data_IF_790061029583
#
_entry.id   IF_790061029583
#
_cell.length_a   1.000
_cell.length_b   1.000
_cell.length_c   1.000
_cell.angle_alpha   90.00
_cell.angle_beta   90.00
_cell.angle_gamma   90.00
#
_symmetry.space_group_name_H-M   'P 1'
#
loop_
_entity.id
_entity.type
_entity.pdbx_description
1 polymer ?
#
# COMPACT_ATOMS: atom_id res chain seq x y z
N UNK A 1 -6.05 16.03 -11.47
CA UNK A 1 -4.55 16.29 -10.53
C UNK A 1 -5.11 15.12 -9.13
N UNK A 2 -3.70 14.38 -9.03
CA UNK A 2 -3.89 13.24 -8.46
C UNK A 2 -4.06 12.75 -6.48
N UNK A 3 -5.28 12.20 -6.51
CA UNK A 3 -5.44 12.05 -4.84
C UNK A 3 -5.29 11.17 -4.93
N UNK A 4 -4.38 10.30 -4.00
CA UNK A 4 -3.57 9.35 -3.50
C UNK A 4 -4.51 9.02 -2.49
N UNK A 5 -5.35 7.94 -2.32
CA UNK A 5 -5.90 7.05 -1.86
C UNK A 5 -5.17 5.30 -1.04
N UNK A 6 -4.56 5.84 0.46
CA UNK A 6 -4.37 4.90 1.53
C UNK A 6 -4.76 4.47 2.19
N UNK A 7 -5.07 2.81 2.51
CA UNK A 7 -5.34 2.59 3.46
C UNK A 7 -4.26 2.30 4.94
N UNK A 8 -4.75 2.53 5.91
CA UNK A 8 -3.38 2.09 6.83
C UNK A 8 -3.93 1.25 8.11
N UNK A 9 -3.85 0.18 8.10
CA UNK A 9 -3.53 -0.75 9.28
C UNK A 9 -3.25 0.08 10.28
N UNK A 10 -3.42 0.21 11.40
CA UNK A 10 -2.95 0.81 13.08
C UNK A 10 -3.61 0.34 14.01
N UNK A 11 -2.73 -0.25 15.28
CA UNK A 11 -3.83 -0.58 16.28
C UNK A 11 -3.45 1.11 17.29
N UNK A 12 -4.84 1.61 17.64
CA UNK A 12 -5.20 2.87 18.68
C UNK A 12 -6.29 2.70 19.34
N UNK A 13 -6.50 2.81 20.50
CA UNK A 13 -7.00 3.28 21.61
C UNK A 13 -8.12 3.70 21.12
N UNK A 14 -8.39 4.83 20.21
CA UNK A 14 -9.29 5.69 19.36
C UNK A 14 -9.21 6.26 17.96
N UNK A 15 -9.72 6.79 17.57
CA UNK A 15 -10.12 6.69 16.12
C UNK A 15 -8.86 7.87 15.63
N UNK A 16 -8.56 9.15 16.54
CA UNK A 16 -8.13 10.08 16.82
C UNK A 16 -6.71 9.77 16.68
N UNK A 17 -6.33 9.00 17.86
CA UNK A 17 -5.36 8.62 17.83
C UNK A 17 -4.62 7.42 16.97
N UNK A 18 -5.18 6.24 15.98
CA UNK A 18 -5.19 6.21 15.03
C UNK A 18 -4.91 7.00 13.60
N UNK A 19 -5.91 7.98 13.51
CA UNK A 19 -5.27 9.43 12.52
C UNK A 19 -4.19 10.16 12.93
N UNK A 20 -4.04 10.22 13.82
CA UNK A 20 -2.72 11.25 14.64
C UNK A 20 -1.17 10.11 13.88
N UNK A 21 -1.41 8.65 14.57
CA UNK A 21 0.20 7.69 14.37
C UNK A 21 0.04 8.00 12.75
N UNK A 22 -0.91 7.82 11.72
CA UNK A 22 -0.96 7.83 10.21
C UNK A 22 -0.41 9.16 9.52
N UNK A 23 -0.59 10.36 10.39
CA UNK A 23 -0.39 11.36 10.01
C UNK A 23 1.33 11.41 10.38
N UNK A 24 1.57 11.56 11.68
CA UNK A 24 3.25 11.24 12.12
C UNK A 24 3.70 10.33 11.24
N UNK A 25 3.34 9.60 10.98
CA UNK A 25 4.09 8.31 10.07
C UNK A 25 4.19 8.82 8.66
N UNK A 26 3.53 9.78 8.06
CA UNK A 26 3.20 10.05 6.51
C UNK A 26 4.28 11.46 7.06
N UNK A 27 3.86 11.81 7.79
CA UNK A 27 4.68 13.36 7.79
C UNK A 27 6.33 13.35 7.97
N UNK A 28 6.87 12.13 8.79
CA UNK A 28 8.54 11.55 8.66
C UNK A 28 8.93 10.79 7.65
N UNK A 29 8.00 10.24 6.72
CA UNK A 29 8.03 9.75 6.06
C UNK A 29 8.73 10.09 4.58
N UNK A 30 9.95 10.47 4.37
CA UNK A 30 10.73 11.21 3.52
C UNK A 30 10.39 11.10 1.89
N UNK A 31 9.78 9.93 1.71
CA UNK A 31 9.40 8.89 0.03
C UNK A 31 8.22 9.86 0.14
N UNK A 32 7.50 9.90 0.73
CA UNK A 32 5.90 10.26 0.43
C UNK A 32 5.62 11.60 1.19
N UNK A 33 5.62 12.78 0.46
CA UNK A 33 5.57 14.32 0.56
C UNK A 33 3.93 14.36 0.32
N UNK A 34 3.24 15.17 1.14
CA UNK A 34 1.91 15.44 0.55
C UNK A 34 1.64 16.61 1.23
N UNK A 35 1.25 17.88 0.45
CA UNK A 35 0.93 19.03 0.77
C UNK A 35 0.34 19.03 1.43
N UNK A 36 -1.11 18.31 1.01
CA UNK A 36 -2.08 18.31 1.81
C UNK A 36 -2.39 17.19 2.29
N UNK A 37 -2.57 16.71 3.69
CA UNK A 37 -3.14 15.35 3.82
C UNK A 37 -4.66 15.69 4.41
N UNK A 38 -5.30 14.65 4.29
CA UNK A 38 -7.05 14.88 5.10
C UNK A 38 -7.31 13.22 4.99
N UNK A 39 -8.55 13.41 6.28
CA UNK A 39 -9.15 11.77 6.26
C UNK A 39 -10.56 11.94 6.40
N UNK A 40 -11.11 11.56 4.83
CA UNK A 40 -12.22 11.42 4.63
C UNK A 40 -13.30 10.89 6.11
N UNK A 41 -14.41 11.40 5.84
CA UNK A 41 -15.85 10.98 7.04
C UNK A 41 -15.88 9.85 6.43
N UNK A 42 -16.33 8.96 7.57
CA UNK A 42 -16.62 7.34 7.41
C UNK A 42 -15.39 6.61 6.55
N UNK A 43 -14.33 7.30 6.41
CA UNK A 43 -12.78 6.73 6.10
C UNK A 43 -12.16 5.68 6.87
N UNK A 44 -12.61 5.45 7.93
CA UNK A 44 -12.53 4.37 9.03
C UNK A 44 -13.75 3.60 9.63
N UNK A 45 -12.75 2.48 9.72
CA UNK A 45 -13.51 1.60 10.42
C UNK A 45 -12.49 0.84 11.34
N UNK A 46 -13.37 0.55 12.64
CA UNK A 46 -12.75 0.34 13.82
C UNK A 46 -12.78 -1.55 13.75
N UNK A 47 -11.78 -2.41 14.04
CA UNK A 47 -11.43 -3.50 14.25
C UNK A 47 -12.64 -4.70 14.35
N UNK A 48 -13.70 -4.63 15.00
CA UNK A 48 -15.04 -4.75 15.98
C UNK A 48 -16.24 -4.38 14.64
N UNK A 49 -16.04 -3.37 13.48
CA UNK A 49 -17.16 -3.56 12.38
C UNK A 49 -17.26 -4.33 11.70
N UNK A 50 -19.09 -5.09 11.76
CA UNK A 50 -18.92 -5.95 10.45
C UNK A 50 -17.97 -5.69 9.17
N UNK A 51 -17.87 -4.50 8.41
CA UNK A 51 -17.55 -4.55 7.59
C UNK A 51 -15.52 -4.26 7.38
N UNK A 52 -15.03 -4.57 8.44
CA UNK A 52 -13.62 -3.97 9.06
C UNK A 52 -12.72 -5.29 8.16
N UNK A 53 -13.28 -6.65 8.02
CA UNK A 53 -12.36 -7.81 7.59
C UNK A 53 -12.60 -7.93 6.38
N UNK A 54 -14.11 -7.67 5.40
CA UNK A 54 -14.20 -7.59 4.31
C UNK A 54 -13.50 -6.41 3.40
N UNK A 55 -13.26 -5.18 4.15
CA UNK A 55 -12.19 -4.72 3.73
C UNK A 55 -11.09 -4.60 3.52
N UNK A 56 -10.43 -4.74 4.42
CA UNK A 56 -9.38 -5.58 4.64
C UNK A 56 -8.69 -6.28 3.46
N UNK A 57 -9.54 -7.31 3.71
CA UNK A 57 -9.67 -8.43 2.37
C UNK A 57 -9.56 -7.93 1.25
N UNK A 58 -10.34 -7.37 0.49
CA UNK A 58 -10.51 -6.37 -0.50
C UNK A 58 -8.81 -5.31 -1.04
N UNK A 59 -8.81 -4.66 0.29
CA UNK A 59 -7.49 -3.85 -0.18
C UNK A 59 -6.17 -4.83 -0.19
N UNK A 60 -6.16 -5.69 0.74
CA UNK A 60 -4.78 -7.00 0.59
C UNK A 60 -5.05 -7.53 -1.20
N UNK A 61 -6.07 -7.58 -1.14
CA UNK A 61 -6.32 -8.08 -2.43
C UNK A 61 -6.13 -7.29 -3.88
N UNK A 62 -6.32 -6.14 -3.75
CA UNK A 62 -5.98 -4.88 -4.67
C UNK A 62 -4.07 -4.83 -5.05
N UNK A 63 -3.68 -4.87 -3.73
CA UNK A 63 -2.10 -5.04 -4.21
C UNK A 63 -1.52 -5.93 -3.79
N UNK A 64 -2.43 -6.78 -3.98
CA UNK A 64 -1.46 -8.50 -5.21
C UNK A 64 -1.90 -8.60 -6.49
N UNK A 65 -3.32 -7.81 -6.70
CA UNK A 65 -3.37 -7.63 -8.09
C UNK A 65 -2.57 -6.86 -8.57
N UNK A 66 -2.42 -6.23 -8.54
CA UNK A 66 -0.86 -4.98 -9.20
C UNK A 66 0.30 -6.06 -9.27
N UNK A 67 0.45 -6.91 -8.74
CA UNK A 67 1.83 -7.58 -8.13
C UNK A 67 1.37 -8.51 -9.14
N UNK A 68 0.27 -9.43 -9.10
CA UNK A 68 0.29 -10.05 -10.60
C UNK A 68 0.40 -9.46 -11.78
N UNK A 69 -0.40 -8.50 -12.50
CA UNK A 69 -0.46 -7.77 -13.35
C UNK A 69 0.68 -7.18 -13.83
N UNK A 70 1.20 -7.01 -13.47
CA UNK A 70 3.19 -6.55 -13.22
C UNK A 70 4.04 -7.85 -13.56
N UNK A 71 3.71 -9.05 -13.09
CA UNK A 71 4.20 -10.84 -13.08
C UNK A 71 3.48 -10.60 -14.51
N UNK A 72 2.44 -10.44 -14.71
CA UNK A 72 1.59 -10.99 -16.23
C UNK A 72 2.51 -10.34 -17.62
N UNK A 73 2.85 -9.02 -17.26
CA UNK A 73 3.77 -8.51 -18.45
C UNK A 73 4.94 -9.09 -18.18
N UNK A 74 5.68 -9.18 -16.73
CA UNK A 74 7.21 -9.96 -17.55
C UNK A 74 7.30 -10.98 -18.39
N UNK A 75 5.87 -11.94 -18.24
CA UNK A 75 6.09 -13.27 -18.38
C UNK A 75 5.53 -13.22 -19.55
N UNK A 76 4.46 -12.17 -20.48
CA UNK A 76 4.45 -11.94 -21.67
C UNK A 76 5.75 -11.13 -22.30
N UNK A 77 6.31 -10.67 -22.46
CA UNK A 77 7.83 -10.37 -22.66
C UNK A 77 8.79 -11.64 -22.75
N UNK A 78 8.50 -12.34 -22.11
CA UNK A 78 9.57 -14.11 -22.08
C UNK A 78 10.17 -14.55 -21.00
N UNK A 79 9.95 -13.64 -20.02
CA UNK A 79 10.42 -14.15 -18.56
C UNK A 79 9.51 -14.76 -17.49
N UNK A 80 9.45 -16.06 -17.58
CA UNK A 80 8.62 -17.14 -16.61
C UNK A 80 9.02 -17.99 -15.45
N UNK A 81 10.36 -18.02 -15.75
CA UNK A 81 10.87 -18.85 -14.65
C UNK A 81 11.93 -18.15 -13.76
N UNK A 82 12.29 -18.04 -12.60
CA UNK A 82 12.93 -17.44 -11.10
C UNK A 82 13.84 -16.78 -11.86
N UNK A 83 14.79 -18.04 -12.60
CA UNK A 83 15.98 -17.67 -12.78
C UNK A 83 15.96 -17.31 -14.17
N UNK A 84 15.34 -16.72 -14.60
CA UNK A 84 15.30 -15.85 -16.25
C UNK A 84 15.65 -14.51 -15.88
N UNK A 85 15.14 -14.22 -14.07
CA UNK A 85 15.43 -12.64 -14.22
C UNK A 85 16.97 -12.10 -13.88
N UNK A 86 17.98 -13.04 -13.27
CA UNK A 86 19.27 -12.68 -13.96
C UNK A 86 19.53 -12.26 -15.58
N UNK A 87 18.97 -12.42 -16.03
CA UNK A 87 19.12 -12.41 -17.61
C UNK A 87 18.50 -10.73 -18.07
N UNK A 88 17.37 -10.37 -17.11
CA UNK A 88 16.40 -9.41 -17.55
C UNK A 88 17.28 -7.80 -17.83
N UNK A 89 16.72 -7.17 -18.68
CA UNK A 89 17.81 -6.16 -18.87
C UNK A 89 17.68 -5.19 -17.80
N UNK A 90 18.72 -3.91 -17.66
CA UNK A 90 18.09 -2.60 -17.15
C UNK A 90 17.31 -2.03 -18.35
N UNK A 91 16.13 -1.25 -17.47
CA UNK A 91 15.29 -1.18 -18.52
C UNK A 91 13.92 -1.17 -17.58
N UNK A 92 12.73 -0.96 -18.80
CA UNK A 92 11.44 -1.29 -18.38
C UNK A 92 11.20 -2.39 -17.69
N UNK A 93 11.56 -3.50 -18.11
CA UNK A 93 11.14 -4.85 -16.75
C UNK A 93 12.14 -4.88 -16.14
N UNK A 94 13.52 -4.49 -15.51
CA UNK A 94 13.35 -4.35 -14.28
C UNK A 94 12.89 -3.28 -13.25
N UNK A 95 12.75 -2.49 -13.98
CA UNK A 95 11.87 -1.42 -13.59
C UNK A 95 10.21 -2.03 -12.81
N UNK A 96 9.74 -2.55 -13.74
CA UNK A 96 8.07 -3.49 -13.24
C UNK A 96 9.10 -4.42 -12.25
N UNK A 97 9.83 -4.94 -12.84
CA UNK A 97 10.03 -5.96 -11.20
C UNK A 97 10.58 -5.37 -10.10
N UNK A 98 11.09 -4.16 -10.18
CA UNK A 98 11.45 -3.41 -8.53
C UNK A 98 10.29 -2.76 -7.94
N UNK A 99 9.05 -2.71 -8.54
CA UNK A 99 8.01 -1.68 -8.79
C UNK A 99 7.20 -2.74 -7.97
N UNK A 100 6.90 -4.02 -8.29
CA UNK A 100 6.69 -5.41 -8.26
C UNK A 100 7.06 -5.78 -6.55
N UNK A 101 8.59 -5.23 -6.48
CA UNK A 101 9.50 -6.43 -5.00
C UNK A 101 9.03 -5.06 -3.83
N UNK A 102 8.78 -3.52 -4.43
CA UNK A 102 8.58 -2.91 -3.03
C UNK A 102 7.22 -3.27 -2.63
N UNK A 103 6.06 -3.98 -3.05
CA UNK A 103 4.76 -4.28 -3.03
C UNK A 103 5.75 -5.53 -1.99
N UNK A 104 5.86 -6.38 -2.41
CA UNK A 104 6.23 -7.45 -1.36
C UNK A 104 7.39 -7.34 -0.18
N UNK A 105 8.06 -6.42 -0.69
CA UNK A 105 9.18 -6.39 0.57
C UNK A 105 8.44 -5.73 1.78
N UNK A 106 7.23 -5.03 1.52
CA UNK A 106 6.78 -3.59 2.48
C UNK A 106 7.10 -2.72 2.29
N UNK A 107 7.69 -1.93 1.01
CA UNK A 107 8.59 -0.92 0.84
C UNK A 107 7.53 0.10 0.54
N UNK A 108 6.82 1.36 1.41
CA UNK A 108 6.16 2.70 1.19
C UNK A 108 6.75 3.31 0.09
N UNK A 109 6.07 3.56 -0.42
CA UNK A 109 6.99 4.74 -1.80
C UNK A 109 6.15 4.52 -3.29
N UNK A 110 5.27 3.39 -3.02
CA UNK A 110 4.02 3.10 -4.25
C UNK A 110 3.17 3.57 -3.99
N UNK A 111 1.97 3.66 -4.69
CA UNK A 111 0.16 4.03 -5.50
C UNK A 111 -0.25 2.59 -4.79
N UNK A 112 0.32 2.08 -3.35
CA UNK A 112 -0.46 0.80 -2.52
C UNK A 112 -1.90 1.36 -2.10
N UNK A 113 -2.82 0.08 -2.25
CA UNK A 113 -4.09 0.83 -1.71
C UNK A 113 -3.91 0.49 0.03
N UNK A 114 -3.45 -0.67 0.37
CA UNK A 114 -3.11 -0.95 1.75
C UNK A 114 -1.80 -1.05 2.25
N UNK A 115 -1.60 -0.48 3.18
CA UNK A 115 -0.70 -0.53 4.15
C UNK A 115 -0.67 -1.25 5.71
N UNK A 116 0.39 -1.84 6.25
CA UNK A 116 0.03 -2.19 7.80
C UNK A 116 1.52 -1.54 8.26
N UNK A 117 0.76 -0.85 9.20
CA UNK A 117 2.01 0.15 10.01
C UNK A 117 2.66 -0.56 10.86
N UNK A 118 1.77 -1.57 11.56
CA UNK A 118 2.61 -2.44 13.00
C UNK A 118 3.29 -3.23 12.61
N UNK A 119 3.40 -4.18 11.10
CA UNK A 119 4.28 -4.83 10.52
C UNK A 119 5.16 -3.88 9.30
N UNK A 120 4.73 -2.58 8.57
CA UNK A 120 5.87 -2.11 8.11
C UNK A 120 5.39 -3.43 6.72
N UNK A 121 4.69 -3.35 6.23
CA UNK A 121 3.64 -4.43 4.89
C UNK A 121 2.62 -3.65 4.03
N UNK A 122 2.72 -4.48 3.22
CA UNK A 122 1.29 -4.15 2.25
C UNK A 122 0.41 -5.96 2.43
N UNK A 123 0.28 -6.48 4.03
CA UNK A 123 -0.16 -7.13 3.71
C UNK A 123 -0.38 -7.72 5.33
N UNK A 124 -1.40 -8.51 5.73
CA UNK A 124 -1.39 -8.87 7.21
C UNK A 124 -1.04 -10.24 7.45
N UNK A 125 0.01 -10.61 8.74
CA UNK A 125 0.52 -11.94 9.10
C UNK A 125 -0.16 -12.43 9.41
N UNK A 126 -0.33 -13.75 9.37
CA UNK A 126 -1.22 -14.66 10.13
C UNK A 126 -1.13 -14.55 12.00
N UNK A 127 0.13 -14.29 12.69
CA UNK A 127 -0.12 -13.93 13.85
C UNK A 127 -0.59 -12.78 14.03
N UNK A 128 -0.12 -11.09 13.07
CA UNK A 128 -1.38 -10.20 13.41
C UNK A 128 -2.76 -10.67 13.50
N UNK A 129 -3.12 -11.26 12.40
CA UNK A 129 -4.28 -11.05 12.14
C UNK A 129 -5.10 -11.92 13.73
N UNK A 130 -4.61 -12.92 14.46
CA UNK A 130 -4.50 -13.20 15.78
C UNK A 130 -4.76 -12.17 16.91
N UNK A 131 -4.03 -11.47 16.67
CA UNK A 131 -4.15 -10.18 17.42
C UNK A 131 -5.06 -9.26 17.10
N UNK A 132 -5.60 -9.24 16.10
CA UNK A 132 -6.59 -8.30 16.04
C UNK A 132 -8.04 -9.33 16.35
N UNK A 133 -8.05 -10.43 16.01
CA UNK A 133 -9.14 -10.82 16.24
C UNK A 133 -9.20 -11.04 17.87
N UNK A 134 -8.10 -11.30 18.84
CA UNK A 134 -8.06 -11.00 20.33
C UNK A 134 -8.79 -9.97 21.14
N UNK A 135 -8.25 -8.57 20.06
CA UNK A 135 -8.77 -7.40 20.82
C UNK A 135 -9.33 -6.18 19.69
N UNK A 136 -9.85 -6.66 18.84
CA UNK A 136 -10.60 -6.01 17.60
C UNK A 136 -10.84 -4.21 17.72
N UNK A 137 -11.58 -3.90 18.99
CA UNK A 137 -11.45 -2.64 19.27
C UNK A 137 -10.75 -2.12 19.59
N UNK A 138 -9.10 -2.40 19.77
CA UNK A 138 -8.09 -1.65 19.90
C UNK A 138 -7.56 -1.56 18.24
N UNK A 139 -8.09 -1.65 17.22
CA UNK A 139 -7.09 -1.91 15.78
C UNK A 139 -8.34 -0.66 14.71
N UNK A 140 -7.60 -0.33 13.68
CA UNK A 140 -8.18 0.70 12.94
C UNK A 140 -8.16 0.46 11.54
N UNK A 141 -9.03 0.29 10.59
CA UNK A 141 -8.62 0.95 9.39
C UNK A 141 -8.26 2.13 8.95
N UNK A 142 -7.81 3.35 8.31
CA UNK A 142 -8.29 4.37 8.36
C UNK A 142 -7.59 4.55 6.88
N UNK A 143 -8.44 5.75 6.30
CA UNK A 143 -8.47 5.81 4.87
C UNK A 143 -8.04 7.46 5.27
N UNK A 144 -6.56 7.57 3.98
CA UNK A 144 -5.63 8.97 4.12
C UNK A 144 -5.64 9.27 2.56
N UNK A 145 -6.00 10.31 2.56
CA UNK A 145 -6.31 11.19 1.01
C UNK A 145 -4.75 12.55 0.71
N UNK A 146 -3.89 11.83 0.49
CA UNK A 146 -2.68 12.58 0.09
C UNK A 146 -2.91 13.28 -1.09
N UNK A 147 -2.61 15.04 -1.19
CA UNK A 147 -2.92 15.46 -2.19
C UNK A 147 -1.19 16.31 -2.86
N UNK A 148 -0.91 16.35 -3.62
CA UNK A 148 0.43 16.77 -4.19
C UNK A 148 -0.07 17.62 -5.78
N UNK A 149 0.81 19.00 -5.63
CA UNK A 149 0.77 19.61 -7.10
C UNK A 149 1.63 19.56 -7.80
N UNK A 150 2.74 19.08 -7.35
CA UNK A 150 3.96 18.26 -8.12
C UNK A 150 3.61 17.42 -9.35
N UNK A 151 3.86 17.92 -10.78
CA UNK A 151 3.34 17.04 -11.75
C UNK A 151 4.38 15.90 -11.77
N UNK A 152 5.92 15.77 -11.38
CA UNK A 152 6.58 14.91 -10.72
C UNK A 152 5.98 14.07 -9.37
N UNK A 153 5.46 12.74 -9.55
CA UNK A 153 5.47 12.68 -7.88
C UNK A 153 6.88 11.99 -7.52
N UNK A 154 7.01 12.14 -6.37
CA UNK A 154 9.02 11.57 -5.88
C UNK A 154 8.26 9.73 -5.43
N UNK A 155 6.97 9.37 -5.56
CA UNK A 155 6.30 8.08 -5.53
C UNK A 155 6.55 7.01 -6.88
N UNK A 156 6.62 5.62 -6.96
CA UNK A 156 6.69 4.96 -8.50
C UNK A 156 4.84 4.66 -8.63
N UNK A 157 4.61 4.94 -9.80
CA UNK A 157 3.17 4.43 -10.27
C UNK A 157 2.75 2.73 -10.24
N UNK A 158 1.94 2.28 -9.54
CA UNK A 158 1.81 0.85 -10.03
C UNK A 158 1.48 0.36 -11.36
N UNK A 159 1.18 1.69 -12.10
CA UNK A 159 0.87 1.58 -13.52
C UNK A 159 2.03 2.33 -14.17
N UNK A 160 2.99 1.83 -14.99
CA UNK A 160 4.16 2.83 -15.56
C UNK A 160 3.76 3.80 -16.39
N UNK A 161 4.50 5.08 -16.57
CA UNK A 161 3.75 5.96 -17.61
C UNK A 161 3.84 4.96 -18.78
N UNK A 162 3.39 5.30 -19.76
CA UNK A 162 2.57 4.79 -20.95
C UNK A 162 4.30 4.31 -22.00
N UNK A 163 4.40 2.80 -22.09
CA UNK A 163 4.62 3.07 -23.63
C UNK A 163 5.03 4.01 -24.54
N UNK A 164 6.05 4.25 -24.47
CA UNK A 164 6.81 5.34 -25.77
C UNK A 164 6.16 4.42 -27.08
#
# INVERSE_FOLDING_TARGET
>A
MPVFLHHFLVRAPSLEKAQEKVRLFLERYELLSYENLRFPEGGALRGDAPDFWPRLRALEAENRKAVREILSEISREGYRELLELADLPQGYLSKLLHTAVHILDGFLGIDSRFYNLEEDSHGVSPALRGRILAEPASWWLVAAEGYTPSPEPMFEFLRPPFKR
#
